data_IF_253768873914
#
_entry.id   IF_253768873914
#
_cell.length_a   1.000
_cell.length_b   1.000
_cell.length_c   1.000
_cell.angle_alpha   90.00
_cell.angle_beta   90.00
_cell.angle_gamma   90.00
#
_symmetry.space_group_name_H-M   'P 1'
#
loop_
_entity.id
_entity.type
_entity.pdbx_description
1 polymer ?
#
# COMPACT_ATOMS: atom_id res chain seq x y z
N UNK A 1 14.03 -1.43 35.71
CA UNK A 1 14.67 -2.18 35.16
C UNK A 1 15.19 -1.74 33.64
N UNK A 2 16.16 -2.17 32.97
CA UNK A 2 16.40 -2.32 31.31
C UNK A 2 15.77 -3.13 30.44
N UNK A 3 14.64 -2.73 29.72
CA UNK A 3 14.44 -3.96 29.29
C UNK A 3 14.32 -3.73 27.80
N UNK A 4 14.73 -4.77 26.58
CA UNK A 4 14.95 -4.74 24.67
C UNK A 4 13.54 -4.60 24.61
N UNK A 5 12.96 -3.70 23.11
CA UNK A 5 11.94 -3.70 23.08
C UNK A 5 12.44 -4.32 21.89
N UNK A 6 11.65 -5.54 21.33
CA UNK A 6 11.97 -6.18 20.07
C UNK A 6 10.70 -6.16 19.16
N UNK A 7 11.43 -6.28 17.79
CA UNK A 7 10.15 -6.79 16.34
C UNK A 7 9.22 -7.85 17.41
N UNK A 8 7.82 -7.58 17.12
CA UNK A 8 6.92 -8.54 17.29
C UNK A 8 7.08 -10.43 16.44
N UNK A 9 6.43 -10.71 16.37
CA UNK A 9 6.31 -11.95 15.55
C UNK A 9 5.70 -11.52 14.79
N UNK A 10 6.44 -11.84 13.26
CA UNK A 10 5.62 -11.19 12.24
C UNK A 10 4.72 -12.73 11.58
N UNK A 11 3.56 -12.75 11.03
CA UNK A 11 3.21 -13.95 10.32
C UNK A 11 4.39 -14.62 9.34
N UNK A 12 3.67 -15.74 9.35
CA UNK A 12 4.72 -16.51 8.49
C UNK A 12 4.88 -16.80 7.07
N UNK A 13 3.72 -15.77 6.78
CA UNK A 13 4.15 -14.87 5.09
C UNK A 13 4.82 -13.71 4.87
N UNK A 14 5.47 -13.34 6.05
CA UNK A 14 6.42 -12.02 6.21
C UNK A 14 7.23 -12.22 6.25
N UNK A 15 8.62 -11.75 5.66
CA UNK A 15 9.76 -12.42 6.09
C UNK A 15 10.97 -10.89 7.00
N UNK A 16 10.07 -9.99 6.45
CA UNK A 16 10.65 -8.52 6.97
C UNK A 16 9.77 -7.27 7.31
N UNK A 17 9.78 -6.68 7.69
CA UNK A 17 9.35 -4.87 8.21
C UNK A 17 9.80 -4.35 7.99
N UNK A 18 9.64 -2.67 7.57
CA UNK A 18 10.37 -1.44 7.10
C UNK A 18 10.01 -0.47 8.74
N UNK A 19 10.64 -0.20 9.81
CA UNK A 19 10.25 1.36 10.75
C UNK A 19 10.10 2.02 9.96
N UNK A 20 8.72 2.29 9.88
CA UNK A 20 8.46 3.97 9.29
C UNK A 20 8.85 5.16 9.87
N UNK A 21 8.06 4.95 11.34
CA UNK A 21 8.23 6.28 12.52
C UNK A 21 8.32 5.58 13.30
N UNK A 22 8.86 6.29 14.16
CA UNK A 22 9.07 6.25 15.76
C UNK A 22 8.03 7.02 15.95
N UNK A 23 6.69 6.89 17.20
CA UNK A 23 5.88 7.68 17.78
C UNK A 23 6.35 8.39 19.04
N UNK A 24 7.61 7.78 19.68
CA UNK A 24 8.13 8.38 20.87
C UNK A 24 9.61 8.97 20.57
N UNK A 25 10.04 9.48 21.27
CA UNK A 25 11.41 9.84 21.26
C UNK A 25 12.64 9.72 21.88
N UNK A 26 13.96 9.33 22.31
CA UNK A 26 14.76 9.31 23.38
C UNK A 26 14.24 10.40 24.81
N UNK A 27 14.24 9.74 25.83
CA UNK A 27 13.94 10.49 27.20
C UNK A 27 12.24 10.86 27.26
N UNK A 28 11.35 10.47 26.73
CA UNK A 28 10.21 10.62 27.14
C UNK A 28 9.60 9.48 27.43
N UNK A 29 8.50 9.96 28.59
CA UNK A 29 7.51 9.42 29.07
C UNK A 29 6.81 8.16 28.37
N UNK A 30 6.82 7.15 28.56
CA UNK A 30 5.44 6.16 27.88
C UNK A 30 4.98 5.08 28.79
N UNK A 31 3.33 4.94 28.40
CA UNK A 31 2.46 4.42 29.25
C UNK A 31 2.64 2.88 28.84
N UNK A 32 2.03 1.76 29.67
CA UNK A 32 2.36 0.82 28.98
C UNK A 32 0.69 0.26 27.87
N UNK A 33 1.33 -0.54 27.22
CA UNK A 33 0.30 -0.61 25.81
C UNK A 33 0.21 0.36 24.80
N UNK A 34 0.74 1.37 25.26
CA UNK A 34 1.25 3.14 24.08
C UNK A 34 2.44 2.10 22.98
N UNK A 35 1.56 3.02 21.43
CA UNK A 35 2.75 2.40 20.22
C UNK A 35 3.62 3.41 20.85
N UNK A 36 4.63 2.56 20.64
CA UNK A 36 6.30 3.39 20.38
C UNK A 36 6.56 3.35 18.97
N UNK A 37 6.39 2.61 18.04
CA UNK A 37 6.69 2.61 16.66
C UNK A 37 5.37 2.10 15.65
N UNK A 38 5.79 2.11 14.59
CA UNK A 38 4.91 1.46 13.38
C UNK A 38 5.81 1.32 12.19
N UNK A 39 5.68 -0.60 12.31
CA UNK A 39 5.92 -1.24 11.35
C UNK A 39 6.08 -1.24 10.03
N UNK A 40 5.64 -0.92 8.99
CA UNK A 40 5.09 -0.99 7.57
C UNK A 40 5.66 -3.01 7.13
N UNK A 41 4.73 -3.75 6.97
CA UNK A 41 5.31 -4.96 6.19
C UNK A 41 4.42 -4.68 4.52
N UNK A 42 4.75 -5.71 3.80
CA UNK A 42 4.15 -5.77 2.60
C UNK A 42 2.69 -5.60 2.60
N UNK A 43 2.02 -6.21 3.88
CA UNK A 43 0.56 -6.50 3.93
C UNK A 43 -0.23 -5.26 4.69
N UNK A 44 0.25 -5.29 6.07
CA UNK A 44 -0.25 -4.75 6.67
C UNK A 44 0.99 -3.77 7.76
N UNK A 45 0.51 -2.54 8.33
CA UNK A 45 1.04 -1.58 9.39
C UNK A 45 1.40 -2.11 10.91
N UNK A 46 1.95 -3.27 11.18
CA UNK A 46 2.14 -3.23 12.73
C UNK A 46 2.81 -2.28 13.64
N UNK A 47 1.90 -1.86 14.79
CA UNK A 47 2.67 -1.34 16.16
C UNK A 47 2.81 -2.42 17.12
N UNK A 48 3.83 -1.28 17.35
CA UNK A 48 4.73 -1.67 18.47
C UNK A 48 4.51 -0.93 20.03
N UNK A 49 3.84 -2.21 20.95
CA UNK A 49 3.86 -1.48 21.86
C UNK A 49 4.36 -1.68 23.08
N UNK A 50 4.41 -0.68 24.18
CA UNK A 50 5.33 -0.77 24.80
C UNK A 50 4.79 -1.89 26.00
N UNK A 51 6.22 -2.69 26.36
CA UNK A 51 5.63 -3.78 27.40
C UNK A 51 5.02 -3.25 28.95
N UNK A 52 6.04 -2.37 29.34
CA UNK A 52 5.66 -1.68 30.64
C UNK A 52 5.23 -0.06 30.62
N UNK A 53 5.15 1.09 31.45
CA UNK A 53 5.55 1.85 31.78
C UNK A 53 6.68 2.79 31.87
N UNK A 54 7.35 3.62 31.48
CA UNK A 54 8.49 4.02 31.55
C UNK A 54 9.30 5.24 30.59
N UNK A 55 10.67 4.70 30.22
CA UNK A 55 11.59 5.83 29.42
C UNK A 55 12.04 5.01 28.65
N UNK A 56 11.76 5.59 27.12
CA UNK A 56 12.89 5.12 26.25
C UNK A 56 13.87 5.78 26.12
N UNK A 57 14.78 4.83 26.44
CA UNK A 57 16.33 5.03 26.75
C UNK A 57 17.30 5.59 25.26
N UNK A 58 17.18 4.25 24.43
CA UNK A 58 18.04 4.74 23.35
C UNK A 58 17.47 3.88 21.95
N UNK A 59 17.27 4.39 20.88
CA UNK A 59 17.30 3.93 19.49
C UNK A 59 18.19 3.51 19.02
N UNK A 60 18.13 1.84 18.82
CA UNK A 60 18.84 1.14 17.55
C UNK A 60 19.22 1.17 16.33
N UNK A 61 17.29 1.34 15.81
CA UNK A 61 17.14 1.24 14.43
C UNK A 61 16.57 2.52 14.07
N UNK A 62 17.57 3.21 13.02
CA UNK A 62 16.56 4.31 12.54
C UNK A 62 15.17 4.38 11.54
N UNK A 63 14.11 5.43 11.28
CA UNK A 63 13.36 5.17 10.16
C UNK A 63 13.79 4.86 9.08
N UNK A 64 13.00 4.29 8.21
CA UNK A 64 13.51 3.34 7.14
C UNK A 64 14.07 2.36 7.13
N UNK A 65 14.48 1.86 7.98
CA UNK A 65 15.77 0.82 8.27
C UNK A 65 14.69 -0.95 8.58
N UNK A 66 14.81 -1.80 7.56
CA UNK A 66 14.75 -3.34 7.16
C UNK A 66 14.84 -3.85 8.76
N UNK A 67 13.80 -4.79 9.43
CA UNK A 67 13.98 -5.59 10.87
C UNK A 67 13.49 -6.56 10.55
N UNK A 68 13.70 -7.92 11.28
CA UNK A 68 13.19 -9.04 11.16
C UNK A 68 12.43 -9.58 12.28
N UNK A 69 11.82 -10.48 12.38
CA UNK A 69 11.48 -10.81 13.79
C UNK A 69 12.23 -10.80 14.83
N UNK A 70 11.68 -10.70 15.63
CA UNK A 70 12.87 -10.67 17.33
C UNK A 70 14.30 -9.79 17.33
N UNK A 71 14.38 -8.65 16.17
CA UNK A 71 15.36 -7.91 16.28
C UNK A 71 15.27 -6.76 17.06
N UNK A 72 16.45 -6.44 17.76
CA UNK A 72 16.48 -5.14 18.83
C UNK A 72 16.33 -3.99 18.06
N UNK A 73 14.81 -3.64 18.63
CA UNK A 73 14.70 -2.04 18.05
C UNK A 73 14.94 -0.92 18.99
N UNK A 74 14.64 -1.12 19.95
CA UNK A 74 15.53 -0.20 21.30
C UNK A 74 15.41 -0.39 22.56
N UNK A 75 15.99 0.11 23.73
CA UNK A 75 16.71 0.03 24.61
C UNK A 75 15.40 0.48 25.61
N UNK A 76 14.74 0.36 26.74
CA UNK A 76 13.60 0.84 27.47
C UNK A 76 13.94 0.73 28.72
N UNK A 77 13.95 1.65 29.40
CA UNK A 77 13.65 2.03 30.98
C UNK A 77 12.15 1.41 31.94
N UNK A 78 11.84 0.53 32.56
CA UNK A 78 11.10 0.85 33.23
C UNK A 78 10.92 1.45 34.75
N UNK A 79 9.86 2.59 34.91
CA UNK A 79 9.72 3.58 35.78
C UNK A 79 8.65 3.93 35.96
N UNK A 80 8.22 3.65 37.20
CA UNK A 80 6.89 4.96 38.11
C UNK A 80 6.65 6.09 37.12
N UNK A 81 5.84 6.06 36.11
CA UNK A 81 5.44 7.70 35.37
C UNK A 81 4.33 8.14 36.25
N UNK A 82 4.59 9.13 36.86
CA UNK A 82 3.59 9.56 37.55
C UNK A 82 2.85 10.54 36.36
N UNK A 83 1.55 10.42 36.22
CA UNK A 83 0.70 10.87 34.58
C UNK A 83 0.17 12.61 35.32
N UNK A 84 0.75 13.19 34.82
CA UNK A 84 0.54 14.88 34.98
C UNK A 84 -0.14 15.05 33.64
N UNK A 85 -1.28 15.91 33.16
CA UNK A 85 -1.54 16.07 32.14
C UNK A 85 -1.35 17.34 31.72
N UNK A 86 -0.07 17.57 30.23
CA UNK A 86 0.20 18.69 29.54
C UNK A 86 -1.03 19.21 28.33
N UNK A 87 -1.64 20.32 29.24
CA UNK A 87 -2.46 21.78 27.78
C UNK A 87 -1.44 21.67 26.89
N UNK A 88 -1.60 22.43 25.89
CA UNK A 88 -1.05 22.69 25.00
C UNK A 88 -0.70 24.67 25.10
N UNK A 89 0.68 24.62 24.61
CA UNK A 89 0.93 25.94 25.04
C UNK A 89 1.56 26.56 23.29
N UNK A 90 0.89 27.45 23.04
CA UNK A 90 1.16 28.25 21.40
C UNK A 90 2.58 28.94 21.74
N UNK A 91 3.33 28.91 20.59
CA UNK A 91 4.25 30.13 19.63
C UNK A 91 5.23 30.61 20.21
N UNK A 92 6.17 30.78 19.64
CA UNK A 92 7.16 32.07 19.86
C UNK A 92 8.37 31.60 19.06
N UNK A 93 8.56 32.82 18.16
CA UNK A 93 9.74 33.07 17.54
C UNK A 93 11.05 33.30 17.66
N UNK A 94 11.64 32.75 16.16
CA UNK A 94 12.53 33.71 15.56
C UNK A 94 13.78 34.35 16.83
N UNK A 95 15.13 33.68 16.78
CA UNK A 95 16.41 34.59 16.98
C UNK A 95 17.58 33.95 16.10
N UNK A 96 17.96 34.56 15.01
CA UNK A 96 19.12 34.92 14.29
C UNK A 96 20.89 34.85 15.16
N UNK A 97 21.55 34.47 14.93
CA UNK A 97 22.72 34.64 14.45
C UNK A 97 24.21 33.67 15.16
N UNK A 98 24.52 33.77 14.00
CA UNK A 98 25.99 34.75 13.39
C UNK A 98 27.05 33.56 13.15
N UNK A 99 27.56 32.94 11.88
CA UNK A 99 28.76 33.05 11.45
C UNK A 99 29.79 33.07 11.92
N UNK A 100 30.94 31.79 11.85
CA UNK A 100 32.09 32.48 11.36
C UNK A 100 32.74 31.06 10.37
N UNK A 101 32.83 31.21 9.31
CA UNK A 101 34.35 30.44 8.53
C UNK A 101 35.62 31.50 9.06
N UNK A 102 36.60 31.00 7.95
CA UNK A 102 37.04 29.84 7.55
C UNK A 102 38.70 29.27 8.07
N UNK A 103 38.89 28.21 7.22
CA UNK A 103 40.06 28.00 6.67
C UNK A 103 40.23 26.43 6.52
N UNK A 104 41.15 26.93 4.99
CA UNK A 104 41.77 26.16 4.08
C UNK A 104 43.33 26.17 4.41
N UNK A 105 43.13 24.93 4.26
CA UNK A 105 45.04 23.80 3.73
C UNK A 105 44.98 22.97 3.34
N UNK A 106 45.40 22.62 1.67
CA UNK A 106 46.25 22.05 1.19
C UNK A 106 46.13 21.17 1.30
N UNK A 107 46.00 20.33 -0.84
CA UNK A 107 46.41 18.85 -1.05
C UNK A 107 48.17 18.56 -0.71
N UNK A 108 48.61 17.52 -0.62
CA UNK A 108 49.59 17.64 -1.64
C UNK A 108 49.02 15.95 -2.51
N UNK A 109 48.89 16.06 -3.76
CA UNK A 109 49.96 14.93 -4.83
C UNK A 109 50.59 14.11 -4.50
N UNK A 110 50.82 12.93 -4.38
CA UNK A 110 52.13 12.25 -4.64
C UNK A 110 52.10 10.82 -5.38
N UNK A 111 52.32 11.04 -6.83
CA UNK A 111 51.95 9.30 -7.56
C UNK A 111 53.24 9.22 -6.93
N UNK A 112 53.76 7.82 -6.66
CA UNK A 112 54.68 6.90 -7.17
C UNK A 112 54.24 5.90 -7.52
N UNK A 113 54.90 5.52 -8.64
CA UNK A 113 54.96 4.20 -10.03
C UNK A 113 55.70 3.42 -8.77
N UNK A 114 55.66 2.22 -8.26
CA UNK A 114 56.50 0.96 -8.27
C UNK A 114 56.70 -0.05 -9.24
N UNK A 115 57.89 -0.38 -9.72
CA UNK A 115 58.53 -0.95 -10.64
C UNK A 115 57.85 -2.52 -10.49
N UNK A 116 58.32 -3.74 -11.12
CA UNK A 116 57.26 -4.99 -11.68
C UNK A 116 58.05 -6.07 -10.27
N UNK A 117 57.43 -6.13 -9.50
CA UNK A 117 57.28 -7.10 -8.39
C UNK A 117 57.98 -8.62 -8.68
N UNK A 118 58.87 -9.23 -8.05
CA UNK A 118 59.32 -10.51 -8.78
C UNK A 118 58.02 -11.82 -8.54
N UNK A 119 57.74 -12.67 -9.23
CA UNK A 119 57.29 -13.90 -8.72
C UNK A 119 57.04 -13.77 -7.93
N UNK A 120 55.67 -13.95 -6.56
CA UNK A 120 56.03 -14.42 -5.66
C UNK A 120 56.17 -16.18 -5.42
N UNK A 121 56.71 -16.29 -4.81
CA UNK A 121 57.11 -17.67 -4.43
C UNK A 121 55.57 -18.24 -3.55
N UNK A 122 55.24 -18.87 -4.15
CA UNK A 122 54.05 -19.70 -3.62
C UNK A 122 54.09 -21.07 -3.15
N UNK A 123 54.07 -21.53 -1.96
CA UNK A 123 53.51 -23.17 -1.24
C UNK A 123 52.79 -23.68 -2.05
N UNK A 124 52.71 -24.80 -2.13
CA UNK A 124 51.67 -26.07 -2.79
C UNK A 124 50.68 -25.82 -2.50
N UNK A 125 50.25 -25.52 -0.88
CA UNK A 125 48.90 -24.99 -0.62
C UNK A 125 48.21 -23.61 -0.71
N UNK A 126 49.22 -22.70 -0.58
CA UNK A 126 49.08 -21.34 -0.81
C UNK A 126 47.94 -21.41 -2.72
N UNK A 127 49.29 -21.92 -3.47
CA UNK A 127 48.84 -22.22 -4.75
C UNK A 127 47.37 -22.32 -5.19
N UNK A 128 46.72 -23.52 -4.77
CA UNK A 128 45.37 -24.46 -4.28
C UNK A 128 44.32 -22.62 -4.19
N UNK A 129 44.52 -21.74 -2.92
CA UNK A 129 43.77 -21.07 -2.39
C UNK A 129 43.74 -20.08 -3.19
N UNK A 130 44.63 -19.52 -4.20
CA UNK A 130 44.75 -18.33 -4.44
C UNK A 130 44.01 -19.20 -5.95
N UNK A 131 44.18 -20.11 -6.82
CA UNK A 131 43.51 -20.39 -8.26
C UNK A 131 41.99 -20.40 -7.44
N UNK A 132 41.50 -21.30 -6.45
CA UNK A 132 39.88 -21.35 -5.95
C UNK A 132 39.57 -20.36 -5.59
N UNK A 133 40.13 -19.02 -4.99
CA UNK A 133 39.26 -17.47 -5.19
C UNK A 133 40.08 -16.74 -5.86
N UNK A 134 40.24 -17.20 -7.28
CA UNK A 134 40.98 -15.90 -8.40
C UNK A 134 41.35 -14.83 -7.54
N UNK A 135 42.70 -15.24 -6.69
CA UNK A 135 43.58 -13.77 -6.58
C UNK A 135 44.87 -13.45 -6.81
N UNK A 136 44.64 -12.31 -7.55
CA UNK A 136 46.07 -11.48 -8.17
C UNK A 136 47.27 -12.56 -6.64
N UNK A 137 48.48 -13.12 -6.88
CA UNK A 137 49.20 -13.60 -6.34
C UNK A 137 50.25 -12.30 -5.90
N UNK A 138 50.63 -11.31 -6.38
CA UNK A 138 50.95 -10.39 -6.81
C UNK A 138 50.90 -9.30 -5.54
N UNK A 139 49.33 -9.15 -5.65
CA UNK A 139 48.60 -8.48 -4.54
C UNK A 139 48.29 -9.10 -2.82
N UNK A 140 49.18 -10.43 -2.75
CA UNK A 140 49.33 -10.49 -1.40
C UNK A 140 50.92 -10.35 -0.53
N UNK A 141 50.59 -9.89 0.52
CA UNK A 141 52.37 -9.70 0.89
C UNK A 141 52.51 -10.92 2.10
N UNK A 142 53.69 -11.85 1.67
CA UNK A 142 53.85 -13.43 1.88
C UNK A 142 54.40 -13.02 3.10
N UNK A 143 54.53 -14.04 4.42
CA UNK A 143 54.81 -13.42 5.98
C UNK A 143 55.68 -14.74 5.61
N UNK A 144 55.87 -15.85 4.93
CA UNK A 144 56.78 -16.94 5.12
C UNK A 144 58.49 -16.19 5.13
N UNK A 145 59.14 -17.55 5.16
CA UNK A 145 60.65 -17.55 5.21
C UNK A 145 61.06 -16.93 3.42
N UNK A 146 61.67 -15.99 3.44
CA UNK A 146 62.20 -15.60 2.82
C UNK A 146 60.95 -14.64 1.71
N UNK A 147 59.84 -14.54 2.03
CA UNK A 147 58.68 -13.64 0.85
C UNK A 147 58.13 -14.22 1.08
N UNK A 148 58.26 -15.83 1.11
CA UNK A 148 57.51 -16.73 0.55
C UNK A 148 55.83 -16.25 0.84
N UNK A 149 54.72 -16.44 -0.18
CA UNK A 149 53.20 -16.35 0.54
C UNK A 149 52.70 -18.11 1.13
N UNK A 150 52.02 -17.85 2.44
CA UNK A 150 51.32 -19.22 3.19
C UNK A 150 50.42 -18.94 2.76
N UNK A 151 49.46 -20.40 3.29
CA UNK A 151 48.02 -20.30 3.03
C UNK A 151 47.49 -19.65 4.05
N UNK A 152 47.87 -19.04 4.92
CA UNK A 152 47.72 -18.23 5.98
C UNK A 152 47.49 -16.56 5.46
N UNK A 153 48.70 -16.02 4.64
CA UNK A 153 48.40 -14.87 3.79
C UNK A 153 47.12 -14.40 3.05
N UNK A 154 47.05 -15.74 1.97
CA UNK A 154 45.76 -15.89 1.47
C UNK A 154 44.43 -16.03 1.49
N UNK A 155 44.29 -16.31 3.00
CA UNK A 155 43.39 -16.48 3.71
C UNK A 155 42.76 -15.36 4.32
N UNK A 156 44.28 -14.73 4.91
CA UNK A 156 43.40 -13.22 5.58
C UNK A 156 43.55 -12.21 4.26
N UNK A 157 43.95 -12.42 3.04
CA UNK A 157 43.46 -11.58 2.31
C UNK A 157 42.23 -11.63 1.48
N UNK A 158 41.57 -12.94 1.68
CA UNK A 158 40.27 -13.14 1.19
C UNK A 158 39.27 -12.77 2.19
N UNK A 159 39.53 -13.00 3.37
CA UNK A 159 38.84 -12.35 4.45
C UNK A 159 39.00 -10.51 4.66
N UNK A 160 39.77 -9.84 3.99
CA UNK A 160 39.92 -9.10 4.23
C UNK A 160 39.58 -8.05 2.73
N UNK A 161 39.33 -8.83 1.68
CA UNK A 161 38.61 -8.35 0.85
C UNK A 161 36.97 -8.49 0.77
N UNK A 162 36.57 -9.73 1.33
CA UNK A 162 35.60 -10.06 1.61
C UNK A 162 35.08 -8.88 2.75
N UNK A 163 35.28 -8.60 4.07
CA UNK A 163 35.36 -7.10 4.58
C UNK A 163 35.22 -6.12 4.33
N UNK A 164 35.79 -5.60 3.08
CA UNK A 164 35.52 -4.50 2.20
C UNK A 164 34.67 -4.61 1.16
N UNK A 165 34.09 -5.73 0.76
CA UNK A 165 32.69 -5.74 -0.23
C UNK A 165 31.57 -5.35 1.16
N UNK A 166 31.96 -5.47 2.33
CA UNK A 166 30.67 -5.06 3.27
C UNK A 166 31.17 -3.90 3.85
N UNK A 167 31.79 -2.80 2.89
CA UNK A 167 31.51 -1.45 3.50
C UNK A 167 30.39 -1.24 3.64
N UNK A 168 29.26 -0.41 4.61
CA UNK A 168 28.10 -0.26 4.87
C UNK A 168 27.60 0.68 3.30
N UNK A 169 26.47 0.45 2.57
CA UNK A 169 26.48 1.21 1.44
C UNK A 169 26.23 2.62 1.93
N UNK A 170 27.21 3.66 1.31
CA UNK A 170 27.31 5.19 1.89
C UNK A 170 25.84 5.51 1.94
N UNK A 171 25.45 6.14 3.09
CA UNK A 171 23.93 6.87 3.35
C UNK A 171 24.11 8.04 2.02
N UNK A 172 22.76 7.72 1.39
CA UNK A 172 22.25 8.68 -0.06
C UNK A 172 22.92 9.78 0.01
N UNK A 173 24.18 10.31 -0.30
CA UNK A 173 24.42 12.19 -0.41
C UNK A 173 23.54 12.76 -0.76
N UNK A 174 23.24 13.23 0.32
CA UNK A 174 22.17 14.71 0.09
C UNK A 174 22.98 15.98 -0.74
N UNK A 175 22.73 15.57 -2.23
CA UNK A 175 23.61 16.79 -3.26
C UNK A 175 23.45 17.77 -2.59
N UNK A 176 24.04 19.14 -1.97
CA UNK A 176 24.07 20.24 -2.00
C UNK A 176 22.97 21.12 -3.33
N UNK A 177 22.15 22.13 -2.55
CA UNK A 177 21.54 22.29 -3.81
C UNK A 177 22.26 23.02 -4.32
N UNK A 178 22.15 22.69 -5.42
CA UNK A 178 23.05 23.85 -6.85
C UNK A 178 22.63 25.13 -7.01
N UNK A 179 23.31 26.33 -6.56
CA UNK A 179 22.54 27.89 -6.58
C UNK A 179 21.91 27.68 -7.98
N UNK A 180 20.38 28.33 -7.58
CA UNK A 180 19.64 28.68 -9.12
C UNK A 180 18.88 27.67 -9.43
N UNK A 181 19.09 26.36 -8.91
CA UNK A 181 18.01 24.65 -8.57
C UNK A 181 16.68 25.66 -8.59
N UNK A 182 16.00 24.83 -9.07
CA UNK A 182 14.22 24.59 -8.25
C UNK A 182 14.13 23.84 -7.23
N UNK A 183 13.93 23.73 -6.06
CA UNK A 183 13.67 23.23 -5.05
C UNK A 183 13.21 21.85 -5.45
N UNK A 184 13.39 20.58 -5.32
CA UNK A 184 13.10 18.97 -5.11
C UNK A 184 13.45 18.66 -4.16
N UNK A 185 12.42 17.97 -3.94
CA UNK A 185 12.08 17.06 -2.52
C UNK A 185 11.72 15.49 -3.48
N UNK A 186 13.01 14.71 -3.30
CA UNK A 186 12.88 13.34 -3.53
C UNK A 186 12.12 12.37 -2.31
N UNK A 187 11.21 11.75 -2.34
CA UNK A 187 11.03 10.89 -0.82
C UNK A 187 10.18 9.59 -1.41
N UNK A 188 10.63 8.56 -1.47
CA UNK A 188 10.98 7.36 -1.47
C UNK A 188 9.14 7.04 -1.16
N UNK A 189 9.02 6.15 -2.25
CA UNK A 189 7.23 5.34 -1.76
C UNK A 189 7.38 4.81 -0.51
N UNK A 190 5.81 4.40 0.19
CA UNK A 190 6.02 3.83 1.28
C UNK A 190 5.90 2.35 0.70
N UNK A 191 6.05 1.05 1.22
CA UNK A 191 6.33 -0.34 0.67
C UNK A 191 4.77 -0.95 0.27
N UNK A 192 3.93 -0.77 0.93
CA UNK A 192 2.63 -0.54 0.82
C UNK A 192 2.09 0.34 -0.44
N UNK A 193 2.51 1.88 -0.99
CA UNK A 193 2.48 2.20 -2.25
C UNK A 193 2.73 1.64 -3.09
N UNK A 194 4.41 1.29 -3.13
CA UNK A 194 4.97 0.15 -3.97
C UNK A 194 4.21 -0.87 -4.10
N UNK A 195 3.97 -1.85 -3.80
CA UNK A 195 2.87 -2.66 -3.78
C UNK A 195 2.11 -2.76 -4.87
N UNK A 196 1.07 -1.50 -4.38
CA UNK A 196 -0.28 -0.82 -4.93
C UNK A 196 0.07 -0.56 -6.31
N UNK A 197 1.17 0.29 -6.46
CA UNK A 197 1.58 0.41 -7.81
C UNK A 197 2.12 -0.45 -8.74
N UNK A 198 2.70 -1.96 -8.53
CA UNK A 198 2.85 -2.70 -9.25
C UNK A 198 1.82 -3.40 -9.50
N UNK A 199 1.02 -3.90 -8.77
CA UNK A 199 -1.03 -4.27 -9.17
C UNK A 199 -1.47 -3.50 -10.03
N UNK A 200 -1.66 -2.27 -10.16
CA UNK A 200 -2.17 -1.57 -10.57
C UNK A 200 -1.74 -1.69 -12.27
N UNK A 201 -0.38 -1.28 -12.31
CA UNK A 201 0.61 -1.74 -13.40
C UNK A 201 0.22 -3.19 -14.02
N UNK A 202 0.65 -3.96 -13.55
CA UNK A 202 0.40 -5.36 -13.88
C UNK A 202 -0.96 -5.76 -14.28
N UNK A 203 -2.28 -5.09 -13.91
CA UNK A 203 -3.53 -5.16 -14.25
C UNK A 203 -3.80 -4.56 -15.69
N UNK A 204 -3.11 -3.20 -15.88
CA UNK A 204 -3.28 -2.69 -17.03
C UNK A 204 -2.47 -3.69 -17.93
N UNK A 205 -1.40 -4.19 -18.09
CA UNK A 205 -0.12 -4.60 -19.24
C UNK A 205 -1.17 -6.25 -18.92
N UNK A 206 -1.65 -6.83 -18.23
CA UNK A 206 -2.17 -8.17 -18.20
C UNK A 206 -3.83 -8.41 -19.00
N UNK A 207 -4.05 -7.37 -19.08
CA UNK A 207 -5.80 -7.61 -19.52
C UNK A 207 -6.00 -6.52 -20.38
N UNK A 208 -6.89 -6.71 -21.47
CA UNK A 208 -7.09 -5.85 -22.76
C UNK A 208 -8.51 -5.17 -22.06
N UNK A 209 -8.06 -4.06 -21.50
CA UNK A 209 -8.86 -3.08 -20.40
C UNK A 209 -9.52 -1.90 -21.73
N UNK A 210 -10.91 -2.57 -21.58
CA UNK A 210 -12.15 -1.43 -22.65
C UNK A 210 -13.08 -0.60 -21.29
N UNK A 211 -13.34 0.53 -21.86
CA UNK A 211 -14.30 0.91 -21.26
C UNK A 211 -15.94 1.76 -21.63
N UNK A 212 -16.80 1.27 -21.31
CA UNK A 212 -18.01 1.47 -22.02
C UNK A 212 -18.81 2.53 -20.53
N UNK A 213 -19.66 3.73 -21.43
CA UNK A 213 -19.96 4.45 -20.51
C UNK A 213 -21.82 4.34 -20.67
N UNK A 214 -22.82 4.82 -19.70
CA UNK A 214 -23.83 5.40 -20.12
C UNK A 214 -24.47 5.80 -19.08
N UNK A 215 -25.50 6.64 -19.01
CA UNK A 215 -26.31 7.40 -18.22
C UNK A 215 -27.12 6.61 -17.37
N UNK A 216 -27.66 7.09 -16.72
CA UNK A 216 -28.88 6.68 -15.62
C UNK A 216 -29.58 8.02 -14.61
N UNK A 217 -31.19 7.91 -14.64
CA UNK A 217 -32.02 8.48 -14.09
C UNK A 217 -32.11 7.97 -12.71
N UNK A 218 -31.58 8.72 -11.65
CA UNK A 218 -31.72 8.37 -10.20
C UNK A 218 -32.91 8.97 -9.44
N UNK A 219 -33.65 9.29 -10.17
CA UNK A 219 -35.15 9.63 -9.81
C UNK A 219 -36.16 8.92 -9.01
N UNK A 220 -36.39 7.30 -9.94
CA UNK A 220 -37.01 7.01 -9.33
C UNK A 220 -36.51 6.14 -7.53
N UNK A 221 -34.86 5.79 -7.78
CA UNK A 221 -34.53 5.60 -6.51
C UNK A 221 -34.22 6.73 -5.96
N UNK A 222 -33.67 7.85 -5.80
CA UNK A 222 -34.46 8.69 -4.93
C UNK A 222 -35.82 9.45 -4.11
N UNK A 223 -36.61 9.15 -4.91
CA UNK A 223 -37.98 9.12 -4.51
C UNK A 223 -38.51 7.79 -3.49
N UNK A 224 -37.87 6.25 -3.95
CA UNK A 224 -37.88 5.30 -2.98
C UNK A 224 -37.21 5.74 -1.75
N UNK A 225 -36.00 5.93 -2.20
CA UNK A 225 -35.25 6.34 -0.32
C UNK A 225 -35.78 7.54 0.14
N UNK A 226 -36.30 8.44 -0.57
CA UNK A 226 -36.91 9.75 0.23
C UNK A 226 -38.44 9.46 1.24
N UNK A 227 -38.80 8.79 0.65
CA UNK A 227 -40.00 7.88 0.95
C UNK A 227 -40.16 7.37 1.93
N UNK A 228 -38.83 6.09 2.31
CA UNK A 228 -38.63 5.11 3.29
C UNK A 228 -37.28 5.35 4.35
N UNK A 229 -36.55 6.23 3.82
CA UNK A 229 -35.57 6.56 4.69
C UNK A 229 -35.52 6.73 6.40
N UNK A 230 -36.33 7.19 6.82
CA UNK A 230 -36.77 7.63 8.39
C UNK A 230 -37.30 6.34 8.91
N UNK A 231 -38.11 5.23 8.17
CA UNK A 231 -38.63 4.55 8.70
C UNK A 231 -37.40 3.13 8.73
N UNK A 232 -37.02 3.31 7.27
CA UNK A 232 -35.63 2.72 7.56
C UNK A 232 -34.32 2.57 8.49
N UNK A 233 -34.15 3.62 8.52
CA UNK A 233 -33.40 3.91 9.84
C UNK A 233 -33.54 3.40 11.08
N UNK A 234 -35.39 4.07 11.52
CA UNK A 234 -35.64 3.37 13.31
C UNK A 234 -35.63 2.09 12.87
N UNK A 235 -35.80 1.89 11.96
CA UNK A 235 -36.09 0.18 12.30
C UNK A 235 -34.98 -1.03 11.98
N UNK A 236 -33.93 -0.55 10.96
CA UNK A 236 -32.91 -1.45 10.98
C UNK A 236 -31.08 -0.67 11.32
N UNK A 237 -31.76 0.65 12.31
CA UNK A 237 -30.32 1.09 13.16
C UNK A 237 -29.33 1.78 12.14
N UNK A 238 -29.60 2.11 10.89
CA UNK A 238 -28.15 2.25 9.34
C UNK A 238 -29.66 2.88 8.57
N UNK A 239 -29.07 4.18 7.67
CA UNK A 239 -29.50 4.66 6.55
C UNK A 239 -29.11 4.26 5.80
N UNK A 240 -30.49 4.40 4.65
CA UNK A 240 -30.96 4.09 3.51
C UNK A 240 -29.97 4.32 2.40
N UNK A 241 -28.40 4.06 2.00
CA UNK A 241 -27.56 4.37 0.78
C UNK A 241 -28.36 4.65 -0.44
N UNK A 242 -27.21 5.24 -1.72
CA UNK A 242 -27.82 4.36 -2.68
C UNK A 242 -26.54 3.08 -2.93
N UNK A 243 -25.65 2.49 -2.06
CA UNK A 243 -24.37 1.63 -2.59
C UNK A 243 -25.47 0.33 -2.41
N UNK A 244 -26.76 0.04 -1.62
CA UNK A 244 -27.35 -0.92 -1.79
C UNK A 244 -28.22 -1.52 -2.73
N UNK A 245 -28.68 -0.15 -3.50
CA UNK A 245 -29.33 -0.31 -5.08
C UNK A 245 -28.15 -0.45 -5.62
N UNK A 246 -27.08 -0.56 -5.72
CA UNK A 246 -25.99 -0.17 -6.83
C UNK A 246 -25.47 -1.74 -6.70
N UNK A 247 -25.65 -2.05 -6.08
CA UNK A 247 -25.14 -3.88 -5.52
C UNK A 247 -26.36 -4.69 -5.69
N UNK A 248 -27.16 -4.26 -5.52
CA UNK A 248 -28.66 -5.43 -5.90
C UNK A 248 -28.43 -5.33 -7.17
N UNK A 249 -28.81 -3.92 -7.84
CA UNK A 249 -28.79 -3.97 -10.00
C UNK A 249 -27.45 -4.39 -10.16
N UNK A 250 -26.16 -4.37 -9.71
CA UNK A 250 -25.24 -5.02 -10.43
C UNK A 250 -25.32 -6.55 -10.01
N UNK A 251 -25.69 -7.13 -8.77
CA UNK A 251 -26.02 -8.89 -8.45
C UNK A 251 -27.26 -9.00 -9.89
N UNK A 252 -27.73 -8.35 -10.03
CA UNK A 252 -28.81 -9.03 -11.02
C UNK A 252 -28.58 -8.71 -12.49
N UNK A 253 -27.35 -7.86 -12.64
CA UNK A 253 -26.77 -8.01 -14.17
C UNK A 253 -25.85 -8.93 -14.64
N UNK A 254 -25.08 -9.34 -13.17
CA UNK A 254 -24.24 -10.45 -13.04
C UNK A 254 -24.91 -11.46 -13.03
N UNK A 255 -25.90 -12.29 -13.07
CA UNK A 255 -26.52 -13.18 -13.34
C UNK A 255 -27.36 -13.32 -14.97
N UNK A 256 -27.67 -11.91 -15.15
CA UNK A 256 -27.66 -12.18 -17.30
C UNK A 256 -26.65 -12.23 -17.53
N UNK A 257 -25.64 -11.81 -17.05
CA UNK A 257 -23.86 -11.72 -17.89
C UNK A 257 -23.23 -12.83 -16.66
N UNK A 258 -23.24 -13.67 -16.69
CA UNK A 258 -22.14 -14.42 -15.57
C UNK A 258 -20.58 -14.64 -16.51
N UNK A 259 -20.35 -13.84 -17.73
CA UNK A 259 -18.92 -13.80 -17.96
C UNK A 259 -18.27 -12.48 -17.47
N UNK A 260 -19.18 -11.11 -16.96
CA UNK A 260 -18.77 -10.23 -16.34
C UNK A 260 -18.43 -10.68 -14.45
N UNK A 261 -18.87 -11.71 -14.08
CA UNK A 261 -18.59 -12.24 -12.95
C UNK A 261 -17.60 -13.63 -12.76
N UNK A 262 -16.66 -13.55 -14.13
CA UNK A 262 -15.61 -14.54 -14.33
C UNK A 262 -14.34 -13.77 -13.51
N UNK A 263 -12.83 -14.47 -13.68
CA UNK A 263 -12.13 -14.25 -13.74
C UNK A 263 -11.19 -14.78 -14.72
N UNK A 264 -10.03 -14.23 -15.12
CA UNK A 264 -8.96 -15.64 -16.04
C UNK A 264 -7.80 -15.99 -15.35
N UNK A 265 -7.45 -16.92 -15.41
CA UNK A 265 -6.24 -17.46 -14.95
C UNK A 265 -5.61 -18.49 -16.41
N UNK A 266 -4.69 -17.64 -16.61
CA UNK A 266 -3.76 -18.18 -17.85
C UNK A 266 -4.78 -18.25 -19.37
N UNK A 267 -4.96 -18.91 -19.75
CA UNK A 267 -5.97 -19.85 -20.84
C UNK A 267 -7.69 -19.93 -20.64
N UNK A 268 -7.43 -19.95 -19.21
CA UNK A 268 -9.09 -20.83 -18.47
C UNK A 268 -10.32 -19.29 -18.31
N UNK A 269 -11.21 -19.54 -18.43
CA UNK A 269 -12.34 -18.53 -17.70
C UNK A 269 -12.90 -19.28 -16.76
N UNK A 270 -12.35 -19.10 -15.05
CA UNK A 270 -12.98 -19.11 -13.96
C UNK A 270 -14.34 -18.41 -14.14
N UNK A 271 -16.09 -19.47 -14.27
CA UNK A 271 -17.35 -18.53 -13.63
C UNK A 271 -17.34 -19.16 -12.08
N UNK A 272 -17.78 -18.10 -11.81
CA UNK A 272 -18.33 -18.28 -10.04
C UNK A 272 -19.64 -18.10 -10.22
N UNK A 273 -20.33 -18.91 -9.17
CA UNK A 273 -21.93 -18.94 -9.12
C UNK A 273 -22.33 -18.33 -7.90
N UNK A 274 -21.40 -17.66 -7.10
CA UNK A 274 -21.52 -16.79 -6.36
C UNK A 274 -21.07 -15.65 -6.37
N UNK A 275 -21.52 -14.37 -5.92
CA UNK A 275 -21.37 -12.58 -6.00
C UNK A 275 -20.48 -12.02 -4.84
N UNK A 276 -19.59 -12.30 -4.69
CA UNK A 276 -18.70 -11.35 -3.89
C UNK A 276 -18.24 -9.78 -4.23
N UNK A 277 -18.73 -9.09 -4.10
CA UNK A 277 -18.76 -7.55 -4.19
C UNK A 277 -17.76 -6.71 -3.45
N UNK A 278 -16.86 -6.41 -4.31
CA UNK A 278 -15.77 -5.42 -3.50
C UNK A 278 -16.28 -4.19 -4.20
N UNK A 279 -16.11 -3.43 -2.69
CA UNK A 279 -16.69 -2.08 -2.34
C UNK A 279 -15.58 -1.22 -2.28
N UNK A 280 -14.97 -0.20 -2.95
CA UNK A 280 -13.72 0.58 -3.11
C UNK A 280 -14.55 2.08 -2.12
N UNK A 281 -13.37 1.55 -0.92
CA UNK A 281 -13.52 2.35 0.29
C UNK A 281 -11.91 3.56 0.67
N UNK A 282 -12.37 4.59 0.20
CA UNK A 282 -11.19 5.73 0.59
C UNK A 282 -10.57 5.94 1.70
N UNK A 283 -9.54 5.58 2.23
CA UNK A 283 -8.67 6.13 3.42
C UNK A 283 -7.46 7.33 3.15
N UNK A 284 -7.18 8.00 4.57
CA UNK A 284 -5.96 8.35 4.15
C UNK A 284 -4.80 7.78 4.42
N UNK A 285 -4.70 6.07 4.02
CA UNK A 285 -3.69 5.84 3.91
C UNK A 285 -3.75 4.60 2.16
N UNK A 286 -4.21 5.36 1.79
CA UNK A 286 -5.05 4.70 0.30
C UNK A 286 -6.13 3.71 0.46
N UNK A 287 -6.48 3.49 -0.94
CA UNK A 287 -7.77 3.02 -1.19
C UNK A 287 -7.82 1.47 -1.04
N UNK A 288 -8.89 0.76 -0.21
CA UNK A 288 -8.51 -0.47 -0.30
C UNK A 288 -10.15 -0.68 -0.51
N UNK A 289 -10.23 -1.94 -0.86
CA UNK A 289 -11.61 -2.85 -1.46
C UNK A 289 -12.28 -3.93 -0.78
N UNK A 290 -12.74 -3.75 0.39
CA UNK A 290 -13.26 -4.94 1.34
C UNK A 290 -14.16 -5.66 0.29
N UNK A 291 -14.70 -7.07 0.50
CA UNK A 291 -15.47 -7.92 -0.11
C UNK A 291 -16.74 -8.00 0.75
N UNK A 292 -17.58 -7.53 -0.52
CA UNK A 292 -19.53 -7.91 0.44
C UNK A 292 -19.44 -9.59 0.50
N UNK A 293 -19.44 -10.32 1.11
CA UNK A 293 -19.64 -12.17 0.58
C UNK A 293 -20.84 -12.27 0.27
N UNK A 294 -21.00 -13.60 -0.52
CA UNK A 294 -22.28 -13.61 -0.92
C UNK A 294 -23.18 -12.41 -1.06
N UNK A 295 -22.83 -10.96 -1.12
CA UNK A 295 -24.12 -10.00 -1.42
C UNK A 295 -25.35 -10.37 -2.08
N UNK A 296 -25.76 -11.45 -2.62
CA UNK A 296 -26.57 -11.96 -3.40
C UNK A 296 -28.16 -12.19 -2.40
N UNK A 297 -27.20 -12.64 -1.36
CA UNK A 297 -28.02 -13.33 -0.38
C UNK A 297 -28.38 -12.50 0.90
N UNK A 298 -28.02 -10.69 0.68
CA UNK A 298 -28.34 -9.90 1.94
C UNK A 298 -28.80 -9.28 1.18
N UNK A 299 -29.92 -8.33 2.43
CA UNK A 299 -30.82 -7.59 2.59
C UNK A 299 -29.77 -6.00 2.38
N UNK A 300 -31.00 -5.16 1.46
CA UNK A 300 -30.53 -3.73 1.88
C UNK A 300 -29.65 -3.57 3.28
N UNK A 301 -30.23 -3.55 4.07
CA UNK A 301 -30.12 -3.32 5.48
C UNK A 301 -28.67 -3.69 5.85
N UNK A 302 -28.37 -4.91 5.58
CA UNK A 302 -27.37 -5.81 5.75
C UNK A 302 -25.99 -5.16 5.21
N UNK A 303 -26.49 -5.17 3.64
CA UNK A 303 -25.36 -4.24 2.27
C UNK A 303 -24.60 -2.63 3.44
N UNK A 304 -25.87 -1.73 3.72
CA UNK A 304 -25.69 -0.66 4.17
C UNK A 304 -24.40 -0.75 5.42
N UNK A 305 -25.33 -1.80 6.00
CA UNK A 305 -24.54 -2.16 7.46
C UNK A 305 -23.04 -2.30 7.24
N UNK A 306 -22.71 -3.22 6.60
CA UNK A 306 -21.40 -4.07 6.51
C UNK A 306 -20.68 -2.82 5.49
N UNK A 307 -20.75 -2.04 4.94
CA UNK A 307 -19.81 -1.05 3.98
C UNK A 307 -19.70 0.28 4.91
N UNK A 308 -20.46 0.39 5.46
CA UNK A 308 -20.45 1.34 7.16
C UNK A 308 -19.54 0.95 7.80
N UNK A 309 -19.44 -0.23 8.38
CA UNK A 309 -18.57 -0.94 9.42
C UNK A 309 -17.15 -1.39 8.15
N UNK A 310 -17.07 -1.13 7.47
CA UNK A 310 -15.85 -1.47 6.65
C UNK A 310 -15.35 -0.15 6.47
N UNK A 311 -15.95 1.11 6.19
CA UNK A 311 -15.55 2.39 6.31
C UNK A 311 -15.05 2.81 7.38
N UNK A 312 -15.57 2.44 8.49
CA UNK A 312 -15.36 2.62 9.43
C UNK A 312 -13.82 1.90 10.04
N UNK A 313 -13.89 0.80 9.64
CA UNK A 313 -12.30 -0.14 10.42
C UNK A 313 -11.39 0.33 9.50
N UNK A 314 -11.71 0.68 7.87
CA UNK A 314 -10.52 1.43 6.64
C UNK A 314 -9.95 1.91 7.37
N UNK A 315 -10.85 2.85 8.07
CA UNK A 315 -10.09 3.95 8.25
C UNK A 315 -9.20 4.21 9.75
N UNK A 316 -9.38 3.23 10.74
CA UNK A 316 -8.70 2.77 11.57
C UNK A 316 -7.61 1.84 11.48
N UNK A 317 -7.81 1.32 10.24
CA UNK A 317 -6.57 0.44 9.70
C UNK A 317 -7.21 -1.09 10.34
N UNK A 318 -8.39 -1.29 10.55
CA UNK A 318 -8.51 -2.64 11.14
C UNK A 318 -9.12 -3.69 10.57
N UNK A 319 -9.06 -3.63 9.33
CA UNK A 319 -9.72 -4.69 8.03
C UNK A 319 -8.68 -5.59 8.22
N UNK A 320 -9.27 -7.11 8.34
CA UNK A 320 -8.40 -8.42 7.96
C UNK A 320 -7.94 -8.48 6.62
N UNK A 321 -7.04 -9.03 5.85
CA UNK A 321 -6.48 -9.57 4.78
C UNK A 321 -7.67 -9.97 3.96
N UNK A 322 -8.37 -11.02 5.03
CA UNK A 322 -9.12 -12.08 4.50
C UNK A 322 -10.85 -11.36 3.63
N UNK A 323 -11.02 -9.99 4.40
CA UNK A 323 -11.61 -9.33 4.20
C UNK A 323 -11.37 -8.36 2.65
N UNK A 324 -10.45 -8.30 2.00
CA UNK A 324 -9.37 -7.69 1.18
C UNK A 324 -9.38 -8.39 0.25
N UNK A 325 -10.08 -9.84 -0.23
CA UNK A 325 -9.24 -10.98 -0.89
C UNK A 325 -10.30 -11.76 -1.42
N UNK A 326 -10.70 -12.13 -2.86
CA UNK A 326 -11.66 -13.16 -2.90
C UNK A 326 -12.94 -12.89 -3.71
N UNK A 327 -13.19 -11.12 -4.01
CA UNK A 327 -13.97 -10.78 -4.95
C UNK A 327 -14.40 -11.19 -5.95
N UNK A 328 -15.56 -11.22 -6.81
CA UNK A 328 -15.57 -11.60 -8.17
C UNK A 328 -15.51 -10.14 -9.34
N UNK A 329 -16.44 -9.09 -7.95
CA UNK A 329 -16.65 -8.06 -9.03
C UNK A 329 -16.51 -7.15 -8.33
N UNK A 330 -16.00 -5.76 -8.87
CA UNK A 330 -15.97 -4.24 -7.84
C UNK A 330 -16.61 -3.25 -7.87
N UNK A 331 -17.49 -2.89 -6.91
CA UNK A 331 -17.73 -1.25 -7.38
C UNK A 331 -16.99 -0.12 -6.72
N UNK A 332 -16.98 1.17 -7.54
CA UNK A 332 -16.43 2.04 -7.00
C UNK A 332 -17.09 3.40 -7.17
N UNK A 333 -16.74 4.30 -6.22
CA UNK A 333 -17.58 5.64 -6.59
C UNK A 333 -16.62 7.16 -6.15
N UNK A 334 -16.59 7.33 -7.16
CA UNK A 334 -15.68 8.71 -7.98
C UNK A 334 -16.48 9.85 -7.18
N UNK A 335 -17.89 9.58 -7.68
CA UNK A 335 -18.76 10.62 -7.14
C UNK A 335 -18.62 11.12 -5.55
N UNK A 336 -18.29 10.74 -4.90
CA UNK A 336 -18.07 11.67 -3.71
C UNK A 336 -16.91 12.63 -3.46
N UNK A 337 -16.10 12.17 -4.58
CA UNK A 337 -14.90 13.24 -4.50
C UNK A 337 -15.18 14.21 -5.70
N UNK A 338 -16.23 14.09 -6.37
CA UNK A 338 -16.87 15.41 -7.34
C UNK A 338 -16.80 14.68 -9.22
N UNK A 339 -15.47 13.37 -9.01
CA UNK A 339 -15.56 12.65 -10.63
C UNK A 339 -16.89 12.75 -11.26
N UNK A 340 -17.06 13.47 -12.84
CA UNK A 340 -18.00 13.36 -13.42
C UNK A 340 -18.08 12.05 -14.93
N UNK A 341 -16.20 11.84 -14.79
CA UNK A 341 -16.39 10.45 -15.79
C UNK A 341 -14.72 9.89 -15.29
N UNK A 342 -14.51 8.65 -15.65
CA UNK A 342 -13.47 8.11 -15.51
C UNK A 342 -13.51 6.61 -15.58
N UNK A 343 -12.09 6.20 -15.97
CA UNK A 343 -12.09 4.41 -16.73
C UNK A 343 -11.28 3.77 -15.52
N UNK A 344 -12.31 3.18 -14.34
CA UNK A 344 -11.39 2.27 -13.46
C UNK A 344 -10.58 1.57 -13.78
N UNK A 345 -9.43 1.32 -13.25
CA UNK A 345 -8.56 0.20 -13.34
C UNK A 345 -9.50 -1.46 -12.89
N UNK A 346 -8.98 -2.44 -12.88
CA UNK A 346 -9.60 -4.25 -12.85
C UNK A 346 -8.86 -4.17 -11.74
N UNK A 347 -9.65 -4.36 -10.71
CA UNK A 347 -8.69 -5.38 -9.22
C UNK A 347 -8.68 -6.59 -9.77
N UNK A 348 -7.56 -7.00 -10.67
CA UNK A 348 -7.39 -8.60 -10.74
C UNK A 348 -7.16 -9.61 -9.63
N UNK A 349 -7.98 -10.57 -9.81
CA UNK A 349 -8.17 -11.61 -11.60
C UNK A 349 -9.09 -11.24 -12.12
N UNK A 350 -10.32 -10.42 -11.63
CA UNK A 350 -11.87 -9.81 -11.97
C UNK A 350 -11.75 -9.42 -13.17
N UNK A 351 -12.48 -9.54 -14.12
CA UNK A 351 -12.74 -9.54 -15.46
C UNK A 351 -13.43 -7.66 -15.51
N UNK A 352 -14.10 -7.56 -14.54
CA UNK A 352 -15.23 -5.88 -14.87
C UNK A 352 -14.95 -5.55 -13.38
N UNK A 353 -15.04 -3.96 -13.47
CA UNK A 353 -15.55 -3.23 -12.58
C UNK A 353 -16.30 -1.98 -12.98
N UNK A 354 -17.41 -1.51 -11.83
CA UNK A 354 -18.38 -0.44 -12.14
C UNK A 354 -17.86 0.58 -11.27
N UNK A 355 -17.56 1.77 -11.98
CA UNK A 355 -17.10 3.17 -11.68
C UNK A 355 -18.93 3.75 -11.82
N UNK A 356 -19.51 4.54 -10.66
CA UNK A 356 -20.27 5.28 -10.15
C UNK A 356 -19.56 6.68 -10.07
N UNK A 357 -20.50 7.55 -10.49
CA UNK A 357 -20.12 9.08 -10.95
C UNK A 357 -20.71 9.99 -10.12
N UNK A 358 -20.64 11.41 -10.03
CA UNK A 358 -21.50 12.51 -8.80
C UNK A 358 -22.74 12.14 -9.73
N UNK A 359 -23.81 12.52 -8.61
CA UNK A 359 -25.13 12.89 -9.20
C UNK A 359 -24.95 14.30 -9.30
N UNK A 360 -25.95 14.66 -10.75
CA UNK A 360 -25.91 16.06 -10.73
C UNK A 360 -27.32 16.45 -11.65
N UNK A 361 -27.79 17.44 -11.32
CA UNK A 361 -29.53 17.82 -12.27
C UNK A 361 -28.86 18.13 -13.37
N UNK A 362 -29.55 17.52 -14.47
CA UNK A 362 -29.66 18.24 -15.62
C UNK A 362 -30.65 18.15 -16.16
N UNK A 363 -30.66 19.24 -17.32
CA UNK A 363 -32.02 18.87 -17.84
C UNK A 363 -32.04 17.69 -19.08
N UNK A 364 -33.16 16.91 -18.94
CA UNK A 364 -33.06 15.98 -20.28
C UNK A 364 -34.27 16.11 -20.93
N UNK A 365 -34.65 14.86 -21.74
CA UNK A 365 -35.65 15.13 -22.67
C UNK A 365 -36.25 13.89 -22.23
N UNK A 366 -37.60 14.10 -21.76
CA UNK A 366 -38.92 12.86 -21.47
C UNK A 366 -39.67 13.28 -21.65
N UNK A 367 -40.26 12.57 -22.84
CA UNK A 367 -41.65 12.55 -23.70
C UNK A 367 -42.00 14.13 -24.71
N UNK A 368 -40.85 13.97 -25.09
CA UNK A 368 -40.60 15.35 -25.96
C UNK A 368 -40.54 16.93 -24.65
N UNK A 369 -40.18 16.95 -23.93
CA UNK A 369 -40.16 17.92 -22.73
C UNK A 369 -38.90 17.89 -22.06
N UNK A 370 -38.26 19.21 -22.08
CA UNK A 370 -37.12 19.66 -21.09
C UNK A 370 -37.43 19.23 -19.63
N UNK A 371 -37.30 18.22 -18.90
CA UNK A 371 -37.07 18.07 -17.33
C UNK A 371 -35.82 18.21 -16.83
N UNK A 372 -35.49 18.41 -15.53
CA UNK A 372 -34.41 18.36 -14.48
C UNK A 372 -34.81 16.95 -14.34
N UNK A 373 -33.20 16.18 -14.25
CA UNK A 373 -33.53 15.05 -13.38
C UNK A 373 -31.71 15.28 -12.52
N UNK A 374 -31.87 14.17 -11.56
CA UNK A 374 -30.97 13.79 -10.74
C UNK A 374 -29.90 12.71 -11.77
N UNK A 375 -29.07 12.81 -12.84
CA UNK A 375 -28.26 11.95 -13.38
C UNK A 375 -27.04 11.81 -12.86
N UNK A 376 -26.57 10.35 -13.05
CA UNK A 376 -25.12 9.85 -12.93
C UNK A 376 -24.66 9.21 -14.19
N UNK A 377 -23.49 9.39 -14.53
CA UNK A 377 -22.75 8.53 -15.30
C UNK A 377 -22.04 7.58 -14.78
N UNK A 378 -22.43 6.45 -15.47
CA UNK A 378 -21.78 5.09 -14.92
C UNK A 378 -20.91 4.49 -15.77
N UNK A 379 -19.95 3.65 -15.51
CA UNK A 379 -18.71 3.15 -16.35
C UNK A 379 -18.37 1.78 -16.30
N UNK A 380 -18.38 0.99 -16.91
CA UNK A 380 -18.04 -0.67 -16.73
C UNK A 380 -16.60 -0.40 -17.67
N UNK A 381 -15.30 -1.13 -16.72
CA UNK A 381 -13.89 -1.24 -17.51
C UNK A 381 -14.33 -2.79 -17.22
N UNK A 382 -14.03 -3.61 -18.06
CA UNK A 382 -13.69 -4.74 -18.68
C UNK A 382 -12.64 -5.34 -19.73
N UNK A 383 -12.52 -6.62 -19.21
CA UNK A 383 -10.93 -7.12 -20.05
C UNK A 383 -11.89 -7.72 -21.13
N UNK A 384 -11.78 -7.01 -22.20
CA UNK A 384 -11.60 -7.58 -23.72
C UNK A 384 -11.53 -8.20 -23.93
N UNK A 385 -10.64 -9.48 -23.56
CA UNK A 385 -9.77 -10.80 -23.94
C UNK A 385 -11.41 -11.49 -23.48
N UNK A 386 -12.08 -11.75 -23.13
CA UNK A 386 -13.20 -12.93 -22.89
C UNK A 386 -14.76 -11.98 -22.68
N UNK A 387 -14.39 -10.68 -22.49
CA UNK A 387 -16.48 -9.85 -22.56
C UNK A 387 -15.95 -9.33 -24.10
N UNK A 388 -17.02 -9.23 -24.73
CA UNK A 388 -17.09 -9.00 -26.21
C UNK A 388 -18.43 -7.04 -25.11
N UNK A 389 -18.01 -6.19 -26.78
CA UNK A 389 -18.32 -4.68 -26.44
C UNK A 389 -20.05 -4.81 -26.08
N UNK A 390 -20.45 -5.83 -27.08
CA UNK A 390 -21.99 -6.56 -26.56
C UNK A 390 -22.78 -6.39 -25.37
N UNK A 391 -21.86 -7.08 -24.98
CA UNK A 391 -22.23 -7.93 -23.59
C UNK A 391 -21.82 -6.72 -22.18
N UNK A 392 -20.99 -6.35 -22.70
CA UNK A 392 -20.85 -5.14 -21.90
C UNK A 392 -21.79 -3.77 -21.64
N UNK A 393 -21.83 -3.13 -23.23
CA UNK A 393 -23.36 -2.59 -23.06
C UNK A 393 -24.47 -2.60 -22.80
N UNK A 394 -24.90 -4.27 -22.90
CA UNK A 394 -26.17 -5.04 -22.05
C UNK A 394 -26.10 -5.23 -20.59
N UNK A 395 -25.29 -5.49 -20.27
CA UNK A 395 -24.99 -5.66 -18.69
C UNK A 395 -24.71 -3.87 -18.27
N UNK A 396 -24.68 -2.76 -18.59
CA UNK A 396 -23.94 -1.45 -18.04
C UNK A 396 -25.97 -0.97 -18.45
N UNK A 397 -26.89 -1.56 -19.37
CA UNK A 397 -27.86 -0.91 -19.69
C UNK A 397 -29.42 -1.78 -18.87
N UNK A 398 -28.69 -3.15 -18.51
CA UNK A 398 -29.40 -3.73 -17.57
C UNK A 398 -29.19 -2.88 -15.38
N UNK A 399 -28.27 -2.89 -15.62
CA UNK A 399 -28.15 -2.24 -14.15
C UNK A 399 -28.69 -0.63 -14.40
N UNK A 400 -28.91 -0.14 -15.64
CA UNK A 400 -29.68 1.37 -15.72
C UNK A 400 -30.87 0.94 -15.30
N UNK A 401 -31.18 0.37 -15.84
CA UNK A 401 -32.71 -0.33 -16.21
C UNK A 401 -33.15 -1.14 -15.24
N UNK A 402 -32.03 -1.40 -13.86
CA UNK A 402 -33.01 -1.47 -12.45
C UNK A 402 -32.84 -0.60 -11.66
N UNK A 403 -32.22 0.14 -12.26
CA UNK A 403 -31.95 1.54 -11.44
C UNK A 403 -32.95 2.34 -11.73
N UNK A 404 -33.14 2.65 -13.17
CA UNK A 404 -34.70 3.28 -13.47
C UNK A 404 -35.86 3.03 -13.08
N UNK A 405 -35.76 1.56 -12.94
CA UNK A 405 -37.03 1.17 -12.33
C UNK A 405 -36.78 0.09 -10.95
N UNK A 406 -37.01 0.57 -10.06
CA UNK A 406 -36.09 -0.34 -8.98
C UNK A 406 -37.58 -1.56 -8.52
N UNK A 407 -38.87 -1.36 -8.88
CA UNK A 407 -39.13 -2.64 -8.49
C UNK A 407 -39.34 -3.46 -9.11
N UNK A 408 -38.71 -3.34 -10.23
CA UNK A 408 -38.74 -4.80 -10.65
C UNK A 408 -37.53 -5.65 -9.59
N UNK A 409 -36.34 -5.38 -9.05
CA UNK A 409 -35.48 -5.95 -8.42
C UNK A 409 -36.39 -6.51 -7.14
N UNK A 410 -37.54 -5.64 -6.60
CA UNK A 410 -38.18 -6.55 -5.25
C UNK A 410 -39.24 -7.80 -6.14
N UNK A 411 -39.60 -7.67 -7.32
CA UNK A 411 -40.18 -8.70 -7.94
C UNK A 411 -39.32 -10.07 -8.67
N UNK A 412 -38.27 -9.89 -9.05
CA UNK A 412 -37.53 -10.56 -9.75
C UNK A 412 -37.98 -10.58 -11.23
N UNK A 413 -37.88 -9.42 -11.80
CA UNK A 413 -38.08 -9.87 -13.39
C UNK A 413 -37.35 -8.68 -14.03
#
# INVERSE_FOLDING_TARGET
>A
MTMEIRVPQLPESVADATLVAWRKQPGEAVGRDENLADLETDKVVLEVPAPAGGVLKELKVQPGATVKSGDLLAIFEEGAVSAAPAKPAKGGKVAAAKESAPAATAVPAAVAAAAPAAAAKLGPAARRLVEENQVDPAAVAGSGRDGRVTKGDVAAHVAQQAAATVAPAAAPVVAAPIPGARAEQRVPMTRLRQRIAERLVQAQHNAALLTTFNEVDLTAVGELRARHKDRFEKEHGVKLGFMSFFVKASIEALRKFPVMNAAVDGTDVIYHEYYDIGVAVSTDRGLVVPVLRNAETMGFAQIERQINDYGARARAGGLALEELQGGTFTITNGGVFGSMLSTPILNAPQSAILGMHKIQDRPVAVNGQVVIRPMMYLAVTYDHRIIDGREAVQFLVAIKDALEDPGRMLIGI
#
